data_IF_081006011280
#
_entry.id   IF_081006011280
#
_cell.length_a   1.000
_cell.length_b   1.000
_cell.length_c   1.000
_cell.angle_alpha   90.00
_cell.angle_beta   90.00
_cell.angle_gamma   90.00
#
_symmetry.space_group_name_H-M   'P 1'
#
loop_
_entity.id
_entity.type
_entity.pdbx_description
1 polymer ?
#
# COMPACT_ATOMS: atom_id res chain seq x y z
N UNK A 1 6.36 26.16 -48.20
CA UNK A 1 6.23 26.30 -46.64
C UNK A 1 6.57 27.09 -46.16
N UNK A 2 5.94 27.99 -45.23
CA UNK A 2 6.52 29.56 -44.61
C UNK A 2 6.83 29.06 -43.30
N UNK A 3 8.40 29.54 -42.85
CA UNK A 3 8.75 28.56 -41.34
C UNK A 3 8.48 29.50 -40.38
N UNK A 4 7.64 30.63 -40.74
CA UNK A 4 7.35 31.44 -39.30
C UNK A 4 6.01 30.97 -38.76
N UNK A 5 4.98 30.07 -39.26
CA UNK A 5 3.78 29.53 -38.90
C UNK A 5 3.58 28.45 -37.67
N UNK A 6 5.33 27.54 -37.85
CA UNK A 6 5.55 26.75 -36.83
C UNK A 6 6.18 27.21 -35.77
N UNK A 7 6.09 28.48 -35.23
CA UNK A 7 6.62 28.88 -34.12
C UNK A 7 5.48 29.16 -33.26
N UNK A 8 4.37 29.80 -33.59
CA UNK A 8 3.41 29.92 -32.78
C UNK A 8 2.25 29.29 -32.24
N UNK A 9 2.28 28.12 -32.61
CA UNK A 9 1.54 27.09 -32.16
C UNK A 9 2.35 26.60 -30.90
N UNK A 10 3.95 26.63 -30.81
CA UNK A 10 4.51 26.25 -29.65
C UNK A 10 5.04 27.06 -28.70
N UNK A 11 4.05 28.23 -28.74
CA UNK A 11 4.53 29.99 -27.39
C UNK A 11 3.10 29.15 -26.60
N UNK A 12 1.66 28.89 -27.17
CA UNK A 12 0.71 28.62 -26.59
C UNK A 12 0.57 27.59 -25.35
N UNK A 13 1.22 26.59 -25.69
CA UNK A 13 1.47 25.11 -24.78
C UNK A 13 2.05 25.22 -23.56
N UNK A 14 3.12 26.24 -23.53
CA UNK A 14 3.77 26.30 -22.84
C UNK A 14 3.48 27.36 -21.30
N UNK A 15 2.33 28.10 -21.75
CA UNK A 15 1.79 28.59 -20.51
C UNK A 15 0.37 27.75 -19.96
N UNK A 16 -0.24 26.92 -20.98
CA UNK A 16 -0.86 25.61 -19.99
C UNK A 16 -0.78 24.76 -19.11
N UNK A 17 0.86 24.81 -19.53
CA UNK A 17 1.34 24.01 -18.27
C UNK A 17 2.08 24.32 -17.48
N UNK A 18 2.81 25.79 -16.75
CA UNK A 18 2.58 26.40 -15.99
C UNK A 18 1.43 26.58 -14.88
N UNK A 19 0.32 26.89 -15.62
CA UNK A 19 -1.01 26.59 -15.02
C UNK A 19 -1.45 25.34 -14.51
N UNK A 20 -0.99 23.98 -14.96
CA UNK A 20 -1.18 23.10 -14.07
C UNK A 20 -0.33 22.62 -13.18
N UNK A 21 0.79 23.65 -13.36
CA UNK A 21 1.95 22.59 -11.85
C UNK A 21 2.15 23.96 -11.16
N UNK A 22 1.28 25.47 -11.43
CA UNK A 22 1.09 26.25 -10.27
C UNK A 22 -0.53 26.83 -9.91
N UNK A 23 -1.15 25.92 -10.42
CA UNK A 23 -2.89 26.50 -10.03
C UNK A 23 -3.38 25.98 -9.17
N UNK A 24 -3.71 26.42 -8.00
CA UNK A 24 -3.99 26.54 -6.84
C UNK A 24 -4.14 25.09 -6.04
N UNK A 25 -3.47 24.97 -5.22
CA UNK A 25 -3.32 23.86 -4.08
C UNK A 25 -3.85 24.82 -2.65
N UNK A 26 -4.68 25.15 -2.82
CA UNK A 26 -5.53 25.45 -1.38
C UNK A 26 -6.51 24.11 -0.99
N UNK A 27 -5.54 23.35 -0.32
CA UNK A 27 -5.89 22.28 0.51
C UNK A 27 -5.98 23.55 1.72
N UNK A 28 -6.43 24.17 2.09
CA UNK A 28 -7.27 24.42 3.43
C UNK A 28 -6.86 23.16 4.52
N UNK A 29 -5.84 22.94 5.46
CA UNK A 29 -6.17 22.31 6.54
C UNK A 29 -6.83 22.04 6.92
N UNK A 30 -7.55 21.11 7.07
CA UNK A 30 -8.74 20.72 8.28
C UNK A 30 -8.33 21.40 9.32
N UNK A 31 -9.04 23.05 9.94
CA UNK A 31 -8.82 23.23 10.93
C UNK A 31 -8.97 22.19 12.31
N UNK A 32 -7.96 22.14 13.35
CA UNK A 32 -7.94 21.70 14.76
C UNK A 32 -9.29 21.46 15.08
N UNK A 33 -10.33 22.52 14.81
CA UNK A 33 -11.38 22.68 15.38
C UNK A 33 -12.66 21.57 14.56
N UNK A 34 -12.42 21.81 13.29
CA UNK A 34 -13.38 20.90 12.63
C UNK A 34 -12.55 19.21 12.94
N UNK A 35 -11.45 18.83 13.82
CA UNK A 35 -11.12 17.74 14.42
C UNK A 35 -11.82 17.30 15.15
N UNK A 36 -11.63 18.26 15.79
CA UNK A 36 -12.44 18.39 17.65
C UNK A 36 -13.95 18.14 17.07
N UNK A 37 -14.55 18.65 16.93
CA UNK A 37 -16.24 18.66 16.46
C UNK A 37 -16.31 17.78 15.72
N UNK A 38 -15.69 17.15 14.21
CA UNK A 38 -15.58 15.44 14.00
C UNK A 38 -15.71 14.62 15.54
N UNK A 39 -14.83 14.69 15.95
CA UNK A 39 -14.46 13.56 17.44
C UNK A 39 -15.54 13.74 18.39
N UNK A 40 -15.90 15.10 18.61
CA UNK A 40 -17.33 15.27 19.47
C UNK A 40 -18.40 14.52 18.76
N UNK A 41 -18.44 15.06 17.46
CA UNK A 41 -19.98 14.51 17.00
C UNK A 41 -19.79 12.69 16.85
N UNK A 42 -18.63 11.84 16.61
CA UNK A 42 -18.51 10.69 16.47
C UNK A 42 -18.70 10.10 17.89
N UNK A 43 -18.19 10.55 19.31
CA UNK A 43 -18.08 10.27 20.80
C UNK A 43 -19.48 10.28 20.63
N UNK A 44 -20.34 11.71 20.60
CA UNK A 44 -21.72 11.62 21.30
C UNK A 44 -22.98 10.91 20.06
N UNK A 45 -22.75 10.07 18.98
CA UNK A 45 -23.13 9.26 18.18
C UNK A 45 -22.99 7.79 18.66
N UNK A 46 -21.76 7.63 18.83
CA UNK A 46 -21.18 6.33 19.63
C UNK A 46 -21.77 6.23 21.30
N UNK A 47 -21.85 6.79 22.04
CA UNK A 47 -22.63 7.42 23.19
C UNK A 47 -24.40 6.70 23.33
N UNK A 48 -24.67 7.29 22.39
CA UNK A 48 -26.00 7.46 21.39
C UNK A 48 -26.30 6.28 21.11
N UNK A 49 -26.09 5.54 20.34
CA UNK A 49 -25.88 4.27 19.89
C UNK A 49 -25.93 2.83 21.18
N UNK A 50 -24.87 3.17 22.29
CA UNK A 50 -24.66 2.30 23.17
C UNK A 50 -25.97 2.69 24.35
N UNK A 51 -26.85 4.02 24.51
CA UNK A 51 -27.55 4.22 25.49
C UNK A 51 -28.94 3.37 24.86
N UNK A 52 -28.69 3.45 23.15
CA UNK A 52 -29.98 2.46 22.64
C UNK A 52 -30.17 1.52 22.40
N UNK A 53 -29.05 0.70 23.23
CA UNK A 53 -28.95 -0.78 23.19
C UNK A 53 -29.09 -1.17 24.70
N UNK A 54 -29.42 0.00 25.60
CA UNK A 54 -29.56 -0.49 27.19
C UNK A 54 -30.78 -0.28 27.65
N UNK A 55 -31.57 0.21 26.90
CA UNK A 55 -33.71 0.31 26.98
C UNK A 55 -33.87 -0.72 26.73
N UNK A 56 -33.53 -1.93 27.11
CA UNK A 56 -34.49 -3.40 27.67
C UNK A 56 -33.61 -3.97 28.95
N UNK A 57 -34.08 -4.00 30.06
CA UNK A 57 -33.91 -4.95 31.03
C UNK A 57 -32.80 -4.07 32.31
N UNK A 58 -34.18 -4.32 33.61
CA UNK A 58 -33.92 -4.09 34.80
C UNK A 58 -32.95 -4.74 35.94
N UNK A 59 -32.39 -3.77 35.99
CA UNK A 59 -31.26 -3.97 37.76
C UNK A 59 -32.06 -4.16 38.34
N UNK A 60 -31.46 -4.81 40.26
CA UNK A 60 -30.16 -5.41 40.68
C UNK A 60 -29.86 -6.45 41.17
N UNK A 61 -28.48 -7.25 41.19
CA UNK A 61 -28.10 -7.69 42.40
C UNK A 61 -26.32 -7.96 41.84
N UNK A 62 -25.43 -8.05 42.67
CA UNK A 62 -24.02 -8.76 42.49
C UNK A 62 -23.70 -10.24 43.58
N UNK A 63 -23.04 -10.95 44.01
CA UNK A 63 -21.62 -10.64 43.84
C UNK A 63 -21.27 -12.52 42.40
N UNK A 64 -20.24 -12.80 41.03
CA UNK A 64 -18.76 -12.74 42.08
C UNK A 64 -17.46 -12.72 41.32
N UNK A 65 -16.56 -12.13 41.37
CA UNK A 65 -15.16 -12.65 40.82
C UNK A 65 -14.96 -13.86 40.33
N UNK A 66 -15.14 -13.89 39.13
CA UNK A 66 -14.25 -15.60 38.58
C UNK A 66 -13.28 -14.91 38.14
N UNK A 67 -12.17 -14.67 38.04
CA UNK A 67 -10.58 -14.23 37.35
C UNK A 67 -10.50 -15.47 36.07
N UNK A 68 -11.40 -15.55 35.19
CA UNK A 68 -10.94 -16.04 33.71
C UNK A 68 -10.41 -14.62 33.41
N UNK A 69 -8.98 -14.45 33.31
CA UNK A 69 -8.08 -14.31 31.98
C UNK A 69 -8.24 -14.84 30.99
N UNK A 70 -9.96 -14.51 30.36
CA UNK A 70 -10.14 -14.52 28.69
C UNK A 70 -9.02 -12.66 28.70
N UNK A 71 -8.05 -13.25 27.59
CA UNK A 71 -7.11 -12.57 27.28
C UNK A 71 -8.58 -11.75 25.62
N UNK A 72 -8.91 -10.91 26.39
CA UNK A 72 -9.67 -10.15 25.33
C UNK A 72 -8.86 -9.78 23.83
N UNK A 73 -9.36 -10.40 23.33
CA UNK A 73 -9.04 -10.12 21.57
C UNK A 73 -8.79 -8.63 21.46
N UNK A 74 -7.66 -8.34 20.98
CA UNK A 74 -7.41 -7.71 20.09
C UNK A 74 -8.22 -6.80 18.43
N UNK A 75 -9.33 -7.48 18.76
CA UNK A 75 -10.45 -7.06 17.47
C UNK A 75 -10.63 -5.42 17.62
N UNK A 76 -10.35 -5.12 16.44
CA UNK A 76 -10.47 -4.10 16.10
C UNK A 76 -9.40 -3.08 14.90
N UNK A 77 -8.36 -3.12 14.95
CA UNK A 77 -7.34 -2.41 13.97
C UNK A 77 -6.50 -3.82 13.09
N UNK A 78 -7.27 -3.13 12.09
CA UNK A 78 -6.34 -4.03 10.68
C UNK A 78 -5.13 -3.48 10.79
N UNK A 79 -4.27 -4.20 11.19
CA UNK A 79 -2.50 -3.56 11.14
C UNK A 79 -2.20 -4.55 9.26
N UNK A 80 -1.78 -2.93 9.06
CA UNK A 80 -1.89 -2.98 7.61
C UNK A 80 -0.37 -3.51 7.32
N UNK A 81 0.17 -4.68 5.96
CA UNK A 81 1.22 -4.97 6.20
C UNK A 81 2.22 -5.02 4.22
N UNK A 82 2.86 -5.18 4.48
CA UNK A 82 3.95 -5.33 3.14
C UNK A 82 4.06 -6.88 2.71
N UNK A 83 4.22 -7.39 2.00
CA UNK A 83 5.19 -8.30 1.19
C UNK A 83 5.73 -7.69 -0.28
N UNK A 84 7.03 -7.57 -0.31
CA UNK A 84 7.60 -7.05 -1.80
C UNK A 84 8.63 -7.70 -2.07
N UNK A 85 8.85 -8.06 -3.18
CA UNK A 85 10.01 -8.45 -3.92
C UNK A 85 10.88 -7.43 -4.47
N UNK A 86 11.94 -6.95 -4.37
CA UNK A 86 13.01 -6.02 -5.19
C UNK A 86 13.54 -6.60 -6.44
N UNK A 87 13.96 -6.51 -7.39
CA UNK A 87 14.70 -7.14 -8.36
C UNK A 87 15.74 -6.08 -8.90
N UNK A 88 17.15 -5.96 -8.48
CA UNK A 88 17.98 -5.38 -9.43
C UNK A 88 18.68 -5.45 -10.42
N UNK A 89 18.16 -4.98 -11.53
CA UNK A 89 18.61 -5.40 -13.11
C UNK A 89 19.86 -4.78 -13.19
N UNK A 90 20.63 -4.73 -14.28
CA UNK A 90 21.61 -3.65 -14.65
C UNK A 90 21.17 -2.36 -15.38
N UNK A 91 19.87 -2.35 -16.15
CA UNK A 91 19.31 -0.89 -16.20
C UNK A 91 18.34 -0.70 -15.37
N UNK A 92 17.92 -1.54 -14.79
CA UNK A 92 16.52 -1.10 -13.68
C UNK A 92 16.04 -1.64 -12.59
N UNK A 93 15.41 -1.67 -11.70
CA UNK A 93 15.13 -1.54 -10.39
C UNK A 93 13.60 -2.40 -10.96
N UNK A 94 13.15 -3.75 -10.27
CA UNK A 94 11.58 -4.29 -10.76
C UNK A 94 11.24 -4.30 -9.09
N UNK A 95 9.62 -3.84 -8.79
CA UNK A 95 9.11 -3.83 -7.34
C UNK A 95 8.12 -4.52 -7.67
N UNK A 96 8.08 -5.60 -6.80
CA UNK A 96 7.06 -6.27 -6.84
C UNK A 96 6.30 -6.87 -5.09
N UNK A 97 4.68 -5.87 -4.91
CA UNK A 97 4.61 -5.44 -3.92
C UNK A 97 2.96 -5.76 -3.86
N UNK A 98 2.70 -6.93 -2.92
CA UNK A 98 1.33 -7.11 -1.95
C UNK A 98 1.43 -5.78 -0.50
N UNK A 99 -0.27 -4.70 -0.72
CA UNK A 99 -0.30 -4.36 0.92
C UNK A 99 -1.77 -4.39 0.67
N UNK A 100 -2.21 -5.45 1.95
CA UNK A 100 -3.75 -5.70 2.54
C UNK A 100 -3.33 -5.56 4.39
N UNK A 101 -4.95 -5.82 5.12
CA UNK A 101 -4.44 -5.95 5.84
C UNK A 101 -3.91 -7.19 6.27
N UNK A 102 -2.59 -7.52 7.19
CA UNK A 102 -2.03 -8.27 7.86
C UNK A 102 -2.48 -9.99 7.80
N UNK A 103 -3.37 -10.23 8.03
CA UNK A 103 -4.09 -11.76 8.00
C UNK A 103 -4.37 -12.21 6.55
N UNK A 104 -4.41 -11.07 5.84
CA UNK A 104 -4.75 -11.41 4.03
C UNK A 104 -3.22 -11.52 3.47
N UNK A 105 -2.21 -10.57 3.63
CA UNK A 105 -0.86 -10.57 3.24
C UNK A 105 -0.07 -12.38 3.88
N UNK A 106 -0.31 -12.55 5.50
CA UNK A 106 0.05 -13.97 5.83
C UNK A 106 -0.51 -15.23 4.96
N UNK A 107 -1.90 -14.87 4.46
CA UNK A 107 -2.45 -16.10 3.89
C UNK A 107 -1.88 -16.04 2.35
N UNK A 108 -2.01 -14.81 1.87
CA UNK A 108 -1.38 -15.10 0.15
C UNK A 108 0.16 -15.28 0.07
N UNK A 109 1.22 -15.40 1.34
CA UNK A 109 2.44 -15.35 1.53
C UNK A 109 3.86 -16.51 0.60
N UNK A 110 2.86 -17.11 0.78
CA UNK A 110 3.08 -18.67 -0.15
C UNK A 110 3.23 -18.52 -1.38
N UNK A 111 1.89 -18.41 -1.83
CA UNK A 111 2.04 -18.15 -3.36
C UNK A 111 2.03 -17.29 -3.69
N UNK A 112 2.33 -15.91 -3.36
CA UNK A 112 3.17 -14.78 -3.28
C UNK A 112 4.52 -14.95 -3.97
N UNK A 113 5.29 -15.98 -3.45
CA UNK A 113 6.89 -16.02 -2.93
C UNK A 113 6.86 -17.05 -4.16
N UNK A 114 5.85 -18.07 -4.03
CA UNK A 114 5.87 -19.06 -5.43
C UNK A 114 6.27 -18.50 -6.57
N UNK A 115 5.24 -17.48 -6.54
CA UNK A 115 4.69 -17.41 -8.13
C UNK A 115 6.00 -16.20 -8.69
N UNK A 116 6.47 -14.85 -7.55
CA UNK A 116 7.10 -13.97 -7.87
C UNK A 116 8.49 -13.97 -7.16
N UNK A 117 9.01 -15.08 -6.48
CA UNK A 117 9.98 -15.29 -6.22
C UNK A 117 10.53 -16.61 -6.41
N UNK A 118 10.07 -17.98 -6.81
CA UNK A 118 10.39 -18.61 -6.91
C UNK A 118 10.58 -19.18 -8.80
N UNK A 119 8.89 -19.05 -9.12
CA UNK A 119 8.92 -19.39 -10.39
C UNK A 119 8.99 -18.04 -11.52
N UNK A 120 9.13 -16.80 -11.14
CA UNK A 120 8.79 -15.57 -11.84
C UNK A 120 10.75 -15.75 -12.86
N UNK A 121 10.60 -16.01 -13.92
CA UNK A 121 11.62 -15.52 -14.20
C UNK A 121 12.01 -14.23 -15.49
N UNK A 122 12.67 -13.79 -15.91
CA UNK A 122 13.33 -12.54 -17.01
C UNK A 122 13.86 -13.37 -17.80
N UNK A 123 13.25 -12.32 -19.32
CA UNK A 123 13.78 -12.75 -20.37
C UNK A 123 15.21 -12.19 -21.08
N UNK A 124 15.90 -12.01 -21.76
CA UNK A 124 16.87 -11.85 -22.24
C UNK A 124 16.70 -9.99 -22.35
N UNK A 125 15.78 -9.16 -22.37
CA UNK A 125 15.76 -7.80 -22.56
C UNK A 125 15.18 -7.47 -20.82
N UNK A 126 15.65 -8.12 -19.68
CA UNK A 126 15.79 -8.23 -18.28
C UNK A 126 13.86 -7.78 -18.06
N UNK A 127 12.96 -7.84 -18.71
CA UNK A 127 11.50 -7.81 -18.43
C UNK A 127 10.73 -9.68 -18.38
N UNK A 128 10.10 -9.18 -17.26
CA UNK A 128 9.61 -10.43 -16.28
C UNK A 128 8.47 -11.43 -17.13
N UNK A 129 9.11 -12.02 -17.14
CA UNK A 129 7.86 -13.33 -17.91
C UNK A 129 6.85 -13.84 -16.97
N UNK A 130 5.71 -13.35 -17.29
CA UNK A 130 4.77 -14.08 -16.22
C UNK A 130 3.86 -14.70 -16.50
N UNK A 131 3.89 -15.57 -17.61
CA UNK A 131 2.88 -16.62 -18.34
C UNK A 131 2.73 -17.97 -17.45
N UNK A 132 3.29 -18.33 -17.03
CA UNK A 132 2.91 -18.94 -15.40
C UNK A 132 2.16 -18.68 -14.38
N UNK A 133 1.88 -17.28 -14.00
CA UNK A 133 0.54 -16.84 -13.60
C UNK A 133 -0.68 -17.42 -14.14
N UNK A 134 -1.59 -17.80 -13.15
CA UNK A 134 -2.91 -18.39 -13.66
C UNK A 134 -3.73 -17.22 -14.32
N UNK A 135 -4.05 -17.71 -15.26
CA UNK A 135 -5.16 -16.90 -16.39
C UNK A 135 -5.91 -16.13 -15.16
N UNK A 136 -6.30 -15.00 -16.26
CA UNK A 136 -7.32 -13.91 -15.30
C UNK A 136 -6.61 -13.22 -14.20
N UNK A 137 -5.42 -13.47 -13.53
CA UNK A 137 -5.00 -12.97 -12.36
C UNK A 137 -4.76 -11.84 -12.61
N UNK A 138 -4.21 -11.22 -13.90
CA UNK A 138 -3.44 -9.86 -14.75
C UNK A 138 -4.94 -9.13 -14.73
N UNK A 139 -4.96 -7.71 -14.21
CA UNK A 139 -5.98 -6.66 -14.82
C UNK A 139 -5.69 -5.56 -15.17
N UNK A 140 -5.93 -4.79 -15.60
CA UNK A 140 -5.83 -3.24 -16.30
C UNK A 140 -5.38 -2.39 -15.44
N UNK A 141 -3.89 -1.64 -15.91
CA UNK A 141 -3.38 -0.92 -14.93
C UNK A 141 -3.89 0.19 -14.38
N UNK A 142 -3.91 0.77 -13.59
CA UNK A 142 -4.84 1.68 -13.04
C UNK A 142 -4.23 3.28 -12.95
N UNK A 143 -2.83 2.98 -12.84
CA UNK A 143 -1.92 4.18 -13.21
C UNK A 143 -0.81 4.52 -14.46
N UNK A 144 0.07 5.28 -14.66
CA UNK A 144 0.67 4.86 -16.01
C UNK A 144 1.93 5.04 -15.50
N UNK A 145 2.56 4.67 -14.01
CA UNK A 145 3.37 4.00 -13.86
C UNK A 145 3.46 2.76 -13.25
N UNK A 146 2.37 1.87 -13.27
CA UNK A 146 2.56 0.20 -12.92
C UNK A 146 2.53 -0.71 -14.31
N UNK A 147 3.44 -1.02 -13.97
CA UNK A 147 3.94 -1.71 -15.53
C UNK A 147 2.49 -3.07 -15.90
N UNK A 148 2.23 -3.41 -14.31
CA UNK A 148 1.30 -4.67 -14.39
C UNK A 148 0.90 -4.56 -13.34
N UNK A 149 -0.74 -4.95 -12.85
CA UNK A 149 -1.12 -5.26 -11.37
C UNK A 149 -1.96 -6.48 -11.77
N UNK A 150 -1.74 -7.67 -10.91
CA UNK A 150 -2.10 -8.73 -10.21
C UNK A 150 -3.08 -9.03 -9.14
N UNK A 151 -4.04 -10.19 -9.45
CA UNK A 151 -5.17 -10.14 -8.12
C UNK A 151 -4.71 -11.59 -7.72
N UNK A 152 -4.44 -11.81 -6.27
CA UNK A 152 -4.01 -13.16 -5.94
C UNK A 152 -5.16 -13.36 -4.61
N UNK A 153 -5.83 -14.18 -5.02
CA UNK A 153 -6.74 -14.51 -4.07
C UNK A 153 -7.78 -13.06 -3.06
N UNK A 154 -8.47 -12.37 -3.87
CA UNK A 154 -8.73 -11.05 -4.08
C UNK A 154 -7.46 -10.08 -3.42
N UNK A 155 -6.32 -9.98 -3.00
CA UNK A 155 -5.37 -9.09 -2.54
C UNK A 155 -4.10 -8.62 -4.01
N UNK A 156 -3.92 -7.30 -4.43
CA UNK A 156 -3.66 -6.66 -5.50
C UNK A 156 -2.15 -6.74 -5.17
N UNK A 157 -1.49 -7.00 -6.25
CA UNK A 157 -0.14 -6.97 -6.52
C UNK A 157 0.42 -6.18 -7.66
N UNK A 158 1.14 -5.08 -6.75
CA UNK A 158 1.21 -4.42 -7.77
C UNK A 158 3.09 -4.38 -8.34
N UNK A 159 3.07 -4.43 -9.84
CA UNK A 159 4.30 -4.64 -10.55
C UNK A 159 4.83 -2.80 -10.83
N UNK A 160 6.25 -2.75 -10.50
CA UNK A 160 7.17 -1.18 -10.59
C UNK A 160 8.02 -1.73 -11.63
N UNK A 161 8.56 -1.23 -12.43
CA UNK A 161 9.61 -1.18 -13.17
C UNK A 161 10.21 0.51 -13.24
N UNK A 162 11.30 1.08 -12.69
CA UNK A 162 11.87 2.01 -12.25
C UNK A 162 13.43 1.73 -13.19
N UNK A 163 13.73 3.06 -13.60
CA UNK A 163 15.14 3.03 -14.58
C UNK A 163 16.12 3.15 -13.51
N UNK A 164 17.50 2.62 -13.75
CA UNK A 164 18.56 2.43 -13.10
C UNK A 164 18.79 1.43 -11.80
N UNK A 165 19.82 1.53 -10.93
CA UNK A 165 19.88 1.32 -9.53
C UNK A 165 19.07 1.98 -8.75
N UNK A 166 17.75 1.60 -8.14
CA UNK A 166 17.30 2.36 -6.88
C UNK A 166 17.81 2.17 -5.73
N UNK A 167 17.73 3.10 -4.73
CA UNK A 167 18.25 2.74 -3.17
C UNK A 167 16.59 1.83 -2.90
N UNK A 168 17.24 0.77 -2.36
CA UNK A 168 16.50 -0.33 -1.47
C UNK A 168 16.18 0.18 -0.45
N UNK A 169 17.14 0.96 0.41
CA UNK A 169 16.84 1.28 1.88
C UNK A 169 16.26 2.40 1.96
N UNK A 170 15.62 3.74 1.26
CA UNK A 170 15.13 4.33 0.94
C UNK A 170 13.64 4.21 0.20
N UNK A 171 13.50 2.93 -0.63
CA UNK A 171 12.28 2.79 -1.02
C UNK A 171 11.44 1.98 0.06
N UNK A 172 11.97 0.87 0.71
CA UNK A 172 11.84 0.34 2.32
C UNK A 172 11.13 1.67 3.16
N UNK A 173 12.23 2.38 3.65
CA UNK A 173 11.31 2.79 4.62
C UNK A 173 10.53 3.84 3.80
N UNK A 174 10.54 3.96 2.61
CA UNK A 174 8.49 4.07 2.03
C UNK A 174 7.44 3.46 2.24
N UNK A 175 8.03 2.31 2.25
CA UNK A 175 6.99 1.19 2.24
C UNK A 175 6.62 1.18 3.90
N UNK A 176 7.56 1.48 4.64
CA UNK A 176 7.32 1.51 6.27
C UNK A 176 6.17 2.21 6.94
N UNK A 177 6.89 2.95 6.13
CA UNK A 177 5.19 4.54 6.31
C UNK A 177 4.20 4.38 5.46
N UNK A 178 3.60 3.87 4.55
CA UNK A 178 2.68 3.12 4.59
C UNK A 178 1.73 2.18 5.55
N UNK A 179 2.63 1.36 6.18
CA UNK A 179 2.14 0.70 7.21
C UNK A 179 2.07 1.30 8.61
N UNK A 180 2.17 2.08 9.20
CA UNK A 180 2.49 2.90 10.09
C UNK A 180 3.79 2.83 11.24
N UNK A 181 4.65 2.18 10.21
CA UNK A 181 5.73 2.00 10.91
C UNK A 181 6.89 2.81 10.41
N UNK A 182 8.11 2.96 11.68
CA UNK A 182 8.44 4.16 11.43
C UNK A 182 10.18 3.30 11.48
N UNK A 183 11.63 3.94 11.50
CA UNK A 183 12.76 3.10 11.37
C UNK A 183 13.23 2.29 12.48
N UNK A 184 12.65 2.22 13.69
CA UNK A 184 13.31 1.38 14.69
C UNK A 184 12.34 0.10 14.72
N UNK A 185 11.27 0.07 14.02
CA UNK A 185 10.25 -0.80 13.72
C UNK A 185 10.69 -2.20 13.19
N UNK A 186 10.27 -3.38 13.70
CA UNK A 186 11.14 -4.72 13.14
C UNK A 186 11.08 -5.02 11.84
N UNK A 187 11.29 -5.07 11.26
CA UNK A 187 10.67 -5.79 9.76
C UNK A 187 12.11 -6.85 9.11
N UNK A 188 11.34 -7.67 8.04
CA UNK A 188 12.61 -8.67 7.62
C UNK A 188 12.65 -8.69 6.31
N UNK A 189 13.92 -8.07 6.23
CA UNK A 189 14.98 -8.16 4.54
C UNK A 189 15.94 -9.22 4.48
N UNK A 190 15.11 -10.49 3.39
CA UNK A 190 16.19 -11.04 3.02
C UNK A 190 16.44 -11.01 1.46
N UNK A 191 18.21 -11.26 1.12
CA UNK A 191 19.30 -10.98 0.73
C UNK A 191 19.32 -12.33 -0.29
N UNK A 192 18.95 -11.96 -1.55
CA UNK A 192 19.23 -13.63 -2.01
C UNK A 192 20.02 -12.79 -3.49
N UNK A 193 20.47 -14.04 -3.91
CA UNK A 193 21.48 -14.05 -5.59
C UNK A 193 22.22 -12.72 -5.52
N UNK A 194 23.25 -12.88 -4.64
CA UNK A 194 24.22 -12.16 -4.39
C UNK A 194 23.50 -10.90 -4.36
N UNK A 195 22.73 -10.52 -3.60
CA UNK A 195 21.93 -9.27 -3.21
C UNK A 195 21.18 -8.52 -3.97
N UNK A 196 21.11 -9.53 -5.64
CA UNK A 196 20.39 -8.61 -6.26
C UNK A 196 18.97 -8.82 -6.59
N UNK A 197 18.38 -10.03 -5.41
CA UNK A 197 16.70 -10.07 -5.32
C UNK A 197 16.58 -10.01 -3.64
N UNK A 198 15.86 -9.24 -3.05
CA UNK A 198 15.62 -8.58 -2.04
C UNK A 198 14.14 -9.35 -1.92
N UNK A 199 13.69 -9.96 -0.88
CA UNK A 199 12.44 -10.09 -0.30
C UNK A 199 12.64 -9.20 1.13
N UNK A 200 11.13 -8.56 1.29
CA UNK A 200 10.74 -7.87 2.03
C UNK A 200 9.62 -8.06 2.95
N UNK A 201 9.44 -8.15 4.49
CA UNK A 201 8.23 -8.24 5.05
C UNK A 201 7.90 -7.50 6.25
N UNK A 202 6.25 -6.77 5.97
CA UNK A 202 6.56 -5.84 7.27
C UNK A 202 5.19 -5.65 7.54
N UNK A 203 4.75 -5.49 9.08
CA UNK A 203 5.78 -6.09 9.66
C UNK A 203 5.85 -7.71 10.07
N UNK A 204 7.07 -7.79 10.89
CA UNK A 204 7.77 -8.51 10.83
C UNK A 204 6.81 -9.89 11.07
#
# INVERSE_FOLDING_TARGET
MNKSAFYTVISLSTLLIAYLIFGQNDKTPISEQQIQQLSKTFGDKFAQMRDSQQNTSTTPQPPQQIQNTVNASEDGVSVQAILGIIYKKPTSTWFIKAKDNKNRIEAISVKFKQYFLTELKFDSDQQPDFSHLPEGSKIASTSSMRFATFIIDGVEISVINLPGKQDVFSNVKRWMGQVGLNDKSPISMEFLDDKKTILVKMPK
#
